data_IF_325939957107
#
_entry.id   IF_325939957107
#
_cell.length_a   1.000
_cell.length_b   1.000
_cell.length_c   1.000
_cell.angle_alpha   90.00
_cell.angle_beta   90.00
_cell.angle_gamma   90.00
#
_symmetry.space_group_name_H-M   'P 1'
#
loop_
_entity.id
_entity.type
_entity.pdbx_description
1 polymer ?
#
# COMPACT_ATOMS: atom_id res chain seq x y z
N UNK A 1 -5.27 -16.74 -11.73
CA UNK A 1 -5.63 -16.28 -10.29
C UNK A 1 -4.69 -14.90 -9.15
N UNK A 2 -5.08 -14.08 -8.44
CA UNK A 2 -3.92 -13.05 -8.29
C UNK A 2 -2.82 -13.31 -7.23
N UNK A 3 -2.47 -14.94 -6.43
CA UNK A 3 -1.23 -14.94 -6.08
C UNK A 3 -0.50 -15.42 -7.18
N UNK A 4 -0.40 -15.88 -8.20
CA UNK A 4 0.11 -16.35 -9.21
C UNK A 4 1.59 -17.17 -9.08
N UNK A 5 1.22 -18.31 -8.43
CA UNK A 5 2.73 -19.02 -8.02
C UNK A 5 3.01 -19.93 -9.06
N UNK A 6 2.51 -19.60 -9.95
CA UNK A 6 2.94 -20.13 -11.35
C UNK A 6 3.55 -19.42 -12.39
N UNK A 7 3.56 -18.20 -12.12
CA UNK A 7 4.30 -17.36 -12.39
C UNK A 7 5.76 -17.64 -13.18
N UNK A 8 6.33 -18.62 -11.94
CA UNK A 8 7.86 -18.95 -12.25
C UNK A 8 8.03 -20.01 -13.09
N UNK A 9 6.92 -20.56 -14.02
CA UNK A 9 6.75 -21.86 -14.56
C UNK A 9 6.53 -20.76 -16.16
N UNK A 10 6.37 -19.51 -16.45
CA UNK A 10 6.50 -18.89 -17.44
C UNK A 10 7.23 -19.36 -18.98
N UNK A 11 8.94 -19.36 -18.41
CA UNK A 11 10.48 -19.83 -18.87
C UNK A 11 10.80 -21.23 -18.79
N UNK A 12 10.05 -22.46 -18.18
CA UNK A 12 10.26 -23.50 -17.78
C UNK A 12 12.23 -23.98 -18.38
N UNK A 13 12.89 -23.72 -19.36
CA UNK A 13 14.42 -23.98 -19.67
C UNK A 13 15.03 -22.88 -18.93
N UNK A 14 14.76 -21.29 -18.67
CA UNK A 14 15.61 -20.88 -18.26
C UNK A 14 15.41 -21.49 -16.39
N UNK A 15 14.43 -21.51 -15.99
CA UNK A 15 14.26 -21.95 -14.49
C UNK A 15 14.97 -23.47 -14.21
N UNK A 16 15.04 -24.36 -15.55
CA UNK A 16 16.09 -25.76 -15.43
C UNK A 16 17.23 -25.28 -15.17
N UNK A 17 17.63 -24.21 -15.67
CA UNK A 17 19.25 -23.87 -15.66
C UNK A 17 19.64 -23.10 -14.57
N UNK A 18 18.81 -22.19 -13.78
CA UNK A 18 18.99 -22.13 -12.34
C UNK A 18 18.86 -23.00 -11.86
N UNK A 19 17.84 -23.78 -11.32
CA UNK A 19 17.56 -25.10 -10.55
C UNK A 19 18.61 -26.09 -10.97
N UNK A 20 19.55 -26.53 -11.82
CA UNK A 20 20.68 -27.18 -11.86
C UNK A 20 22.03 -27.04 -12.34
N UNK A 21 22.49 -25.88 -11.91
CA UNK A 21 23.22 -25.62 -12.39
C UNK A 21 24.43 -25.46 -11.02
N UNK A 22 25.71 -26.28 -11.25
CA UNK A 22 26.35 -27.01 -10.40
C UNK A 22 26.96 -26.61 -8.94
N UNK A 23 27.19 -25.52 -9.93
CA UNK A 23 27.91 -24.48 -8.77
C UNK A 23 27.21 -23.62 -7.50
N UNK A 24 25.75 -23.24 -8.40
CA UNK A 24 25.22 -22.58 -7.47
C UNK A 24 23.46 -23.35 -7.52
N UNK A 25 23.15 -24.75 -7.17
CA UNK A 25 21.98 -25.01 -6.80
C UNK A 25 20.97 -24.10 -6.44
N UNK A 26 19.74 -24.06 -6.78
CA UNK A 26 18.43 -23.90 -6.03
C UNK A 26 17.74 -25.21 -6.29
N UNK A 27 16.74 -24.51 -4.78
CA UNK A 27 15.55 -25.45 -4.86
C UNK A 27 14.42 -24.33 -4.18
N UNK A 28 13.14 -24.74 -5.09
CA UNK A 28 12.09 -23.68 -4.26
C UNK A 28 10.98 -25.21 -3.67
N UNK A 29 10.79 -24.59 -2.53
CA UNK A 29 9.73 -25.04 -1.88
C UNK A 29 8.11 -24.08 -2.17
N UNK A 30 7.62 -25.07 -2.00
CA UNK A 30 5.93 -24.32 -2.65
C UNK A 30 4.82 -25.29 -0.90
N UNK A 31 3.90 -24.44 -0.71
CA UNK A 31 3.35 -25.07 0.41
C UNK A 31 1.91 -24.11 0.08
N UNK A 32 0.76 -24.97 0.78
CA UNK A 32 -0.51 -24.49 0.21
C UNK A 32 -1.80 -25.55 0.55
N UNK A 33 -3.09 -24.71 0.91
CA UNK A 33 -4.48 -25.76 0.59
C UNK A 33 -5.48 -24.83 -0.48
N UNK A 34 -5.60 -25.80 -1.27
CA UNK A 34 -6.81 -25.33 -2.35
C UNK A 34 -7.98 -25.53 -1.31
N UNK A 35 -8.56 -24.59 -1.46
CA UNK A 35 -10.09 -24.70 -0.78
C UNK A 35 -11.40 -25.89 -2.27
N UNK A 36 -11.65 -26.61 -1.78
CA UNK A 36 -12.63 -27.54 -2.07
C UNK A 36 -13.24 -27.38 -3.57
N UNK A 37 -13.62 -26.04 -3.16
CA UNK A 37 -14.59 -25.19 -4.18
C UNK A 37 -13.95 -24.46 -5.28
N UNK A 38 -12.12 -24.41 -4.73
CA UNK A 38 -11.77 -23.28 -5.59
C UNK A 38 -10.53 -24.14 -6.96
N UNK A 39 -12.06 -24.52 -7.74
CA UNK A 39 -10.64 -24.84 -9.13
C UNK A 39 -9.30 -24.46 -9.73
N UNK A 40 -9.65 -23.43 -10.01
CA UNK A 40 -8.28 -22.42 -9.91
C UNK A 40 -7.27 -22.80 -9.51
N UNK A 41 -7.08 -22.73 -7.33
CA UNK A 41 -6.24 -23.26 -6.81
C UNK A 41 -5.72 -24.60 -6.89
N UNK A 42 -6.81 -25.63 -7.25
CA UNK A 42 -6.46 -27.18 -7.91
C UNK A 42 -5.38 -27.89 -8.63
N UNK A 43 -5.90 -26.65 -9.69
CA UNK A 43 -5.10 -26.22 -10.73
C UNK A 43 -3.46 -26.09 -11.14
N UNK A 44 -3.11 -25.09 -10.01
CA UNK A 44 -2.14 -24.24 -9.39
C UNK A 44 -1.09 -26.06 -8.80
N UNK A 45 -2.27 -26.07 -7.58
CA UNK A 45 -1.26 -27.44 -7.06
C UNK A 45 -0.87 -28.22 -8.23
N UNK A 46 -2.00 -28.57 -9.53
CA UNK A 46 -1.80 -29.99 -9.97
C UNK A 46 -0.47 -29.47 -10.93
N UNK A 47 -0.50 -28.62 -11.58
CA UNK A 47 0.84 -27.63 -12.16
C UNK A 47 2.00 -27.63 -11.83
N UNK A 48 2.03 -27.17 -10.58
CA UNK A 48 2.91 -27.56 -9.39
C UNK A 48 3.84 -28.36 -9.68
N UNK A 49 2.50 -29.72 -9.15
CA UNK A 49 2.94 -31.42 -9.09
C UNK A 49 3.62 -31.66 -10.50
N UNK A 50 2.50 -31.65 -11.49
CA UNK A 50 3.31 -31.62 -12.51
C UNK A 50 5.01 -31.64 -13.35
N UNK A 51 5.46 -30.51 -12.24
CA UNK A 51 6.57 -30.05 -12.60
C UNK A 51 8.01 -30.68 -12.18
N UNK A 52 7.59 -30.69 -10.55
CA UNK A 52 8.12 -31.36 -9.54
C UNK A 52 8.02 -32.81 -10.42
N UNK A 53 7.55 -33.84 -11.24
CA UNK A 53 7.58 -34.86 -11.33
C UNK A 53 8.21 -34.84 -12.63
N UNK A 54 8.56 -34.06 -12.97
CA UNK A 54 9.35 -33.82 -14.86
C UNK A 54 10.90 -33.88 -14.82
N UNK A 55 11.73 -34.97 -15.33
CA UNK A 55 12.82 -34.54 -15.67
C UNK A 55 13.71 -33.53 -15.85
N UNK A 56 14.68 -33.06 -14.77
CA UNK A 56 15.57 -31.64 -14.27
C UNK A 56 14.65 -31.09 -13.37
N UNK A 57 13.68 -30.86 -13.02
CA UNK A 57 13.22 -30.54 -11.94
C UNK A 57 12.67 -31.38 -10.65
N UNK A 58 12.62 -32.37 -10.58
CA UNK A 58 12.90 -33.37 -9.86
C UNK A 58 13.69 -33.67 -8.64
N UNK A 59 13.24 -33.28 -6.92
CA UNK A 59 13.95 -33.05 -6.36
C UNK A 59 14.56 -31.17 -6.18
N UNK A 60 14.39 -30.74 -6.88
CA UNK A 60 14.83 -29.00 -7.41
C UNK A 60 13.43 -28.66 -6.64
N UNK A 61 12.03 -28.84 -7.01
CA UNK A 61 10.72 -28.55 -7.21
C UNK A 61 10.10 -29.14 -5.68
N UNK A 62 9.85 -28.86 -5.05
CA UNK A 62 9.62 -29.94 -3.77
C UNK A 62 7.90 -29.16 -2.99
N UNK A 63 6.79 -29.91 -3.52
CA UNK A 63 5.34 -29.31 -2.88
C UNK A 63 5.56 -29.81 -1.30
N UNK A 64 4.72 -28.87 -0.13
CA UNK A 64 5.19 -29.23 1.11
C UNK A 64 2.94 -29.22 1.45
N UNK A 65 2.83 -30.40 1.61
CA UNK A 65 1.20 -30.85 1.85
C UNK A 65 1.15 -30.48 3.30
N UNK A 66 -0.75 -30.44 3.85
CA UNK A 66 -0.64 -30.04 5.03
C UNK A 66 -0.14 -28.81 5.92
N UNK A 67 -0.36 -27.87 4.69
CA UNK A 67 0.33 -26.23 5.57
C UNK A 67 -0.31 -25.72 6.46
N UNK A 68 -0.08 -25.56 7.85
CA UNK A 68 -0.23 -25.73 8.99
C UNK A 68 0.59 -24.43 10.06
N UNK A 69 0.26 -24.10 10.72
CA UNK A 69 1.03 -23.69 11.50
C UNK A 69 2.72 -23.59 11.92
N UNK A 70 2.67 -25.15 12.22
CA UNK A 70 3.66 -25.41 12.13
C UNK A 70 4.56 -26.10 10.72
N UNK A 71 3.96 -26.31 9.76
CA UNK A 71 4.88 -26.11 8.39
C UNK A 71 5.53 -24.29 8.14
N UNK A 72 4.44 -23.63 8.79
CA UNK A 72 4.35 -22.41 8.07
C UNK A 72 6.27 -22.17 8.90
N UNK A 73 6.11 -22.18 10.37
CA UNK A 73 7.31 -22.17 11.30
C UNK A 73 8.65 -22.60 10.76
N UNK A 74 8.20 -24.26 10.26
CA UNK A 74 9.71 -24.65 9.91
C UNK A 74 10.03 -23.86 8.30
N UNK A 75 9.39 -23.54 7.36
CA UNK A 75 9.21 -22.76 5.78
C UNK A 75 10.03 -20.89 6.26
N UNK A 76 9.04 -20.62 7.12
CA UNK A 76 10.08 -19.32 7.64
C UNK A 76 11.02 -19.41 8.09
N UNK A 77 11.57 -20.36 9.21
CA UNK A 77 13.09 -20.62 9.41
C UNK A 77 14.05 -20.78 8.94
N UNK A 78 13.49 -21.78 7.83
CA UNK A 78 14.13 -22.88 6.83
C UNK A 78 14.66 -21.76 5.47
N UNK A 79 13.98 -20.63 5.31
CA UNK A 79 13.93 -20.55 3.59
C UNK A 79 14.84 -19.09 3.57
N UNK A 80 15.70 -19.00 2.71
CA UNK A 80 16.75 -17.56 2.31
C UNK A 80 16.00 -16.87 1.65
N UNK A 81 15.10 -16.97 0.92
CA UNK A 81 14.35 -16.11 0.12
C UNK A 81 12.83 -16.45 0.26
N UNK A 82 12.10 -15.24 0.88
CA UNK A 82 10.67 -15.66 0.59
C UNK A 82 9.88 -14.95 -0.43
N UNK A 83 9.47 -15.87 -1.45
CA UNK A 83 9.01 -15.41 -3.28
C UNK A 83 7.59 -14.90 -3.00
N UNK A 84 7.21 -14.06 -3.05
CA UNK A 84 5.66 -13.06 -3.62
C UNK A 84 5.51 -12.61 -4.14
N UNK A 85 4.45 -12.93 -5.44
CA UNK A 85 4.47 -12.50 -6.64
C UNK A 85 2.76 -12.27 -6.88
N UNK A 86 2.13 -11.52 -6.34
CA UNK A 86 0.78 -11.08 -6.54
C UNK A 86 0.38 -10.12 -7.53
N UNK A 87 -0.73 -9.74 -8.26
CA UNK A 87 -1.03 -9.33 -9.45
C UNK A 87 -1.43 -7.82 -8.69
N UNK A 88 -0.94 -7.04 -8.94
CA UNK A 88 -1.12 -5.40 -8.70
C UNK A 88 -2.54 -4.92 -9.50
N UNK A 89 -3.24 -4.41 -8.21
CA UNK A 89 -3.38 -3.77 -6.84
C UNK A 89 -4.11 -4.54 -5.66
N UNK A 90 -3.91 -6.23 -6.10
CA UNK A 90 -4.73 -6.86 -5.15
C UNK A 90 -3.88 -7.40 -4.11
N UNK A 91 -3.15 -7.53 -3.98
CA UNK A 91 -2.88 -7.58 -2.54
C UNK A 91 -3.25 -6.99 -1.93
N UNK A 92 -3.74 -6.70 -0.67
CA UNK A 92 -4.00 -5.17 0.10
C UNK A 92 -2.99 -5.11 1.31
N UNK A 93 -2.34 -6.39 1.82
CA UNK A 93 -1.08 -6.37 2.77
C UNK A 93 0.24 -7.59 2.19
N UNK A 94 -0.50 -8.84 2.93
CA UNK A 94 0.24 -9.80 3.12
C UNK A 94 1.45 -10.11 4.14
N UNK A 95 0.92 -10.70 5.35
CA UNK A 95 1.53 -11.11 6.36
C UNK A 95 2.79 -12.06 6.53
N UNK A 96 2.73 -13.35 5.43
CA UNK A 96 3.81 -14.42 5.10
C UNK A 96 5.32 -13.39 5.32
N UNK A 97 5.42 -12.80 4.01
CA UNK A 97 6.97 -12.30 4.21
C UNK A 97 7.32 -11.51 5.47
N UNK A 98 6.51 -10.49 6.10
CA UNK A 98 6.89 -9.79 7.28
C UNK A 98 7.22 -10.99 8.58
N UNK A 99 7.05 -11.92 8.27
CA UNK A 99 7.93 -13.06 9.37
C UNK A 99 9.28 -13.36 9.37
N UNK A 100 9.70 -13.32 8.09
CA UNK A 100 10.72 -14.20 7.40
C UNK A 100 12.00 -13.13 7.67
N UNK A 101 12.05 -12.08 8.03
CA UNK A 101 13.41 -11.02 8.29
C UNK A 101 13.36 -11.94 9.73
N UNK A 102 12.86 -12.13 10.42
CA UNK A 102 13.76 -12.45 12.11
C UNK A 102 14.43 -13.70 11.80
N UNK A 103 14.63 -14.67 11.12
CA UNK A 103 15.47 -15.75 10.85
C UNK A 103 16.71 -15.43 9.62
N UNK A 104 16.70 -14.13 9.24
CA UNK A 104 17.40 -13.25 8.42
C UNK A 104 17.47 -13.99 6.99
N UNK A 105 15.81 -14.32 6.33
CA UNK A 105 15.66 -14.49 5.06
C UNK A 105 15.34 -13.11 4.91
N UNK A 106 14.83 -13.12 3.63
CA UNK A 106 14.87 -11.86 2.62
C UNK A 106 13.85 -11.78 1.56
N UNK A 107 13.11 -11.01 1.26
CA UNK A 107 11.79 -10.97 0.37
C UNK A 107 12.44 -10.42 -0.90
N UNK A 108 11.87 -11.77 -1.97
CA UNK A 108 11.97 -11.20 -3.00
C UNK A 108 10.32 -10.97 -3.65
N UNK A 109 9.78 -9.96 -3.69
CA UNK A 109 8.69 -9.59 -3.86
C UNK A 109 8.15 -8.47 -5.01
N UNK A 110 6.70 -8.57 -5.54
CA UNK A 110 6.25 -7.92 -6.40
C UNK A 110 6.05 -6.63 -5.38
N UNK A 111 5.92 -5.29 -5.76
CA UNK A 111 5.82 -4.15 -4.97
C UNK A 111 4.17 -4.14 -5.34
N UNK A 112 3.54 -4.56 -4.10
CA UNK A 112 2.51 -4.91 -3.74
C UNK A 112 1.68 -4.47 -2.33
N UNK A 113 0.75 -4.86 -1.71
CA UNK A 113 0.49 -4.84 -0.61
C UNK A 113 1.32 -4.34 0.40
N UNK A 114 2.39 -4.85 1.41
CA UNK A 114 2.89 -5.08 2.37
C UNK A 114 4.14 -4.56 1.69
N UNK A 115 4.70 -4.61 0.76
CA UNK A 115 6.28 -4.67 0.36
C UNK A 115 6.59 -3.10 -0.32
N UNK A 116 5.63 -2.59 -0.48
CA UNK A 116 5.89 -0.62 -1.09
C UNK A 116 6.28 0.03 0.63
N UNK A 117 5.35 -0.60 1.57
CA UNK A 117 5.85 0.25 3.02
C UNK A 117 7.14 -0.49 3.84
N UNK A 118 7.86 -1.20 3.15
CA UNK A 118 8.72 -1.44 3.78
C UNK A 118 10.16 -1.37 2.81
N UNK A 119 9.96 -2.08 1.60
CA UNK A 119 10.60 -2.18 0.66
C UNK A 119 11.93 -0.45 0.88
N UNK A 120 13.08 -0.79 0.78
CA UNK A 120 13.93 0.67 0.79
C UNK A 120 15.18 0.39 -0.15
N UNK A 121 15.14 -0.45 -1.03
CA UNK A 121 16.24 -0.99 -2.18
C UNK A 121 17.93 -1.65 -1.87
N UNK A 122 17.85 -1.97 0.01
CA UNK A 122 18.75 -2.41 0.38
C UNK A 122 18.44 -3.57 1.36
N UNK A 123 17.21 -4.23 1.35
CA UNK A 123 16.40 -5.08 2.29
C UNK A 123 15.57 -6.34 1.74
N UNK A 124 16.35 -6.60 0.45
CA UNK A 124 15.39 -7.03 -0.43
C UNK A 124 15.53 -7.03 -1.61
N UNK A 125 14.38 -7.28 -2.73
CA UNK A 125 14.21 -7.29 -3.99
C UNK A 125 12.83 -7.07 -4.39
N UNK A 126 12.60 -5.96 -5.50
CA UNK A 126 11.51 -5.47 -5.99
C UNK A 126 11.39 -6.42 -7.57
N UNK A 127 10.54 -6.96 -7.86
CA UNK A 127 9.68 -7.53 -9.12
C UNK A 127 9.46 -6.50 -9.69
N UNK A 128 9.76 -6.68 -10.80
CA UNK A 128 8.96 -5.45 -11.98
C UNK A 128 9.67 -4.03 -11.49
N UNK A 129 9.08 -3.19 -12.30
CA UNK A 129 9.58 -1.70 -11.93
C UNK A 129 7.94 -0.67 -11.36
N UNK A 130 6.82 -1.69 -11.15
CA UNK A 130 5.85 -0.46 -10.66
C UNK A 130 4.77 -0.29 -12.38
N UNK A 131 4.96 -0.63 -13.20
CA UNK A 131 4.36 -0.29 -14.34
C UNK A 131 3.01 -1.17 -14.30
N UNK A 132 2.33 -0.05 -14.92
CA UNK A 132 0.21 -0.58 -14.91
C UNK A 132 0.04 -0.90 -16.18
N UNK A 133 -0.19 -2.28 -16.13
CA UNK A 133 -0.58 -2.47 -17.51
C UNK A 133 -2.23 -3.04 -17.64
N UNK A 134 -2.55 -2.44 -18.69
CA UNK A 134 -4.17 -3.14 -19.34
C UNK A 134 -4.23 -4.42 -19.63
N UNK A 135 -3.05 -4.98 -20.34
CA UNK A 135 -3.35 -6.47 -20.31
C UNK A 135 -2.59 -7.34 -19.04
N UNK A 136 -3.65 -8.57 -18.50
CA UNK A 136 -2.97 -9.23 -17.69
C UNK A 136 -1.90 -10.25 -18.17
N UNK A 137 -1.75 -10.54 -19.14
CA UNK A 137 -0.78 -11.19 -19.55
C UNK A 137 0.70 -10.54 -20.11
N UNK A 138 0.32 -9.32 -20.56
CA UNK A 138 1.64 -8.31 -20.57
C UNK A 138 2.51 -8.15 -19.26
N UNK A 139 1.68 -8.24 -18.27
CA UNK A 139 2.33 -7.89 -16.73
C UNK A 139 2.70 -9.48 -16.51
N UNK A 140 2.48 -10.21 -16.94
CA UNK A 140 2.91 -11.53 -16.49
C UNK A 140 4.40 -12.04 -17.41
N UNK A 141 4.14 -11.67 -18.50
CA UNK A 141 5.28 -11.73 -19.08
C UNK A 141 6.84 -10.70 -18.87
N UNK A 142 6.17 -9.42 -18.30
CA UNK A 142 7.05 -8.35 -17.84
C UNK A 142 7.70 -8.90 -16.24
N UNK A 143 6.66 -8.89 -15.37
CA UNK A 143 7.03 -9.53 -14.15
C UNK A 143 7.53 -10.90 -14.13
N UNK A 144 7.26 -11.80 -15.30
CA UNK A 144 8.54 -13.16 -15.24
C UNK A 144 9.78 -13.15 -15.41
N UNK A 145 9.89 -11.92 -16.77
CA UNK A 145 11.23 -11.64 -17.25
C UNK A 145 11.94 -10.93 -16.24
N UNK A 146 11.34 -9.98 -15.48
CA UNK A 146 12.05 -9.19 -14.51
C UNK A 146 12.80 -10.32 -12.91
N UNK A 147 11.61 -11.44 -12.56
CA UNK A 147 11.73 -12.28 -11.77
C UNK A 147 12.83 -13.26 -11.94
N UNK A 148 13.27 -13.74 -12.91
CA UNK A 148 14.65 -14.32 -13.44
C UNK A 148 15.64 -13.88 -13.71
N UNK A 149 15.49 -12.58 -13.89
CA UNK A 149 16.60 -11.39 -14.59
C UNK A 149 17.37 -11.23 -12.57
N UNK A 150 16.67 -10.97 -11.73
CA UNK A 150 17.12 -11.31 -10.47
C UNK A 150 17.18 -11.86 -10.06
N UNK A 151 16.67 -13.36 -10.15
CA UNK A 151 17.01 -14.77 -9.67
C UNK A 151 18.38 -15.43 -10.16
N UNK A 152 18.95 -14.35 -11.57
CA UNK A 152 20.13 -15.01 -12.33
C UNK A 152 21.01 -14.28 -12.10
N UNK A 153 21.01 -12.84 -11.91
CA UNK A 153 21.90 -11.80 -11.73
C UNK A 153 21.96 -11.41 -10.47
N UNK A 154 21.14 -11.28 -9.35
CA UNK A 154 21.33 -10.60 -8.33
C UNK A 154 21.12 -11.45 -7.13
N UNK A 155 20.03 -12.07 -6.87
CA UNK A 155 19.58 -13.25 -5.91
C UNK A 155 20.84 -14.60 -5.61
N UNK A 156 20.93 -15.46 -6.80
CA UNK A 156 21.54 -16.82 -6.73
C UNK A 156 22.99 -16.02 -6.77
N UNK A 157 23.70 -15.52 -7.52
CA UNK A 157 25.21 -14.46 -7.11
C UNK A 157 25.31 -14.19 -5.58
N UNK A 158 24.58 -13.63 -5.59
CA UNK A 158 24.77 -12.98 -4.06
C UNK A 158 24.58 -13.94 -2.74
N UNK A 159 23.71 -14.89 -2.92
CA UNK A 159 23.87 -16.26 -1.93
C UNK A 159 24.84 -16.75 -2.32
N UNK A 160 25.64 -16.81 -3.37
CA UNK A 160 26.94 -18.04 -3.10
C UNK A 160 28.16 -17.39 -3.28
N UNK A 161 28.33 -15.96 -3.76
CA UNK A 161 29.66 -15.11 -3.78
C UNK A 161 29.99 -15.42 -2.14
N UNK A 162 31.07 -15.88 -1.70
CA UNK A 162 31.65 -16.65 -0.53
C UNK A 162 33.09 -15.97 -0.18
N UNK A 163 33.45 -15.31 0.77
CA UNK A 163 34.73 -14.53 0.80
C UNK A 163 35.82 -16.18 1.70
N UNK A 164 36.92 -15.67 1.69
CA UNK A 164 37.77 -16.45 2.16
C UNK A 164 37.69 -17.55 3.47
N UNK A 165 36.44 -16.70 4.28
CA UNK A 165 35.91 -17.80 5.35
C UNK A 165 34.84 -18.61 4.65
N UNK A 166 34.14 -18.30 3.97
CA UNK A 166 32.62 -19.39 3.44
C UNK A 166 31.80 -18.28 3.68
N UNK A 167 31.54 -17.08 3.76
CA UNK A 167 30.69 -15.85 4.06
C UNK A 167 30.00 -15.26 3.21
N UNK A 168 28.93 -15.04 2.77
CA UNK A 168 28.43 -14.33 1.82
C UNK A 168 27.95 -12.77 2.34
N UNK A 169 29.05 -11.90 2.78
CA UNK A 169 28.82 -10.60 3.13
C UNK A 169 28.37 -10.02 2.51
N UNK A 170 27.64 -9.67 1.27
CA UNK A 170 26.80 -9.12 0.34
C UNK A 170 25.04 -9.41 1.18
N UNK A 171 24.89 -11.20 1.16
CA UNK A 171 23.55 -11.38 1.54
C UNK A 171 23.58 -11.33 3.44
N UNK A 172 24.35 -11.60 3.52
CA UNK A 172 24.63 -11.10 5.43
C UNK A 172 23.83 -9.88 5.71
N UNK A 173 24.74 -8.88 4.91
CA UNK A 173 24.56 -7.80 5.39
C UNK A 173 23.06 -6.98 4.30
N UNK A 174 22.38 -7.50 3.37
CA UNK A 174 20.81 -7.60 2.85
C UNK A 174 19.74 -8.70 4.21
N UNK A 175 20.46 -9.53 4.63
CA UNK A 175 19.52 -9.93 5.97
C UNK A 175 19.38 -9.32 6.97
N UNK A 176 20.85 -8.62 7.69
CA UNK A 176 20.76 -7.52 8.69
C UNK A 176 19.98 -6.27 8.29
N UNK A 177 19.67 -6.45 7.11
CA UNK A 177 18.82 -4.41 7.06
C UNK A 177 17.26 -4.87 6.76
N UNK A 178 17.06 -6.16 5.71
CA UNK A 178 15.90 -6.83 6.56
C UNK A 178 15.66 -7.25 7.86
N UNK A 179 15.96 -7.99 8.70
CA UNK A 179 16.09 -7.84 10.27
C UNK A 179 16.16 -6.60 10.48
N UNK A 180 16.81 -5.45 10.59
CA UNK A 180 16.64 -3.96 11.27
C UNK A 180 15.32 -3.21 10.62
N UNK A 181 14.90 -3.20 9.29
CA UNK A 181 14.08 -2.47 8.69
C UNK A 181 12.25 -2.62 8.88
N UNK A 182 11.93 -3.98 8.59
CA UNK A 182 11.03 -5.06 8.93
C UNK A 182 10.46 -4.84 10.01
N UNK A 183 11.36 -5.92 11.14
CA UNK A 183 10.89 -6.52 11.93
C UNK A 183 10.25 -5.40 12.98
N UNK A 184 9.89 -4.61 13.48
CA UNK A 184 9.74 -3.15 13.92
C UNK A 184 8.62 -2.74 13.38
N UNK A 185 8.77 -2.42 12.34
CA UNK A 185 7.31 -1.60 11.38
C UNK A 185 6.03 -2.75 11.30
N UNK A 186 6.44 -4.15 11.37
CA UNK A 186 5.68 -5.25 10.74
C UNK A 186 4.98 -5.78 12.33
N UNK A 187 5.41 -5.15 13.46
CA UNK A 187 4.82 -6.18 14.78
C UNK A 187 3.54 -5.51 15.10
N UNK A 188 2.88 -7.00 15.22
CA UNK A 188 1.41 -6.86 15.81
C UNK A 188 1.19 -6.06 17.36
N UNK A 189 2.59 -6.20 18.29
CA UNK A 189 2.47 -5.41 19.07
C UNK A 189 2.52 -3.34 18.91
N UNK A 190 3.12 -3.12 17.61
CA UNK A 190 2.96 -1.62 17.19
C UNK A 190 1.66 -1.44 16.73
N UNK A 191 0.95 -2.49 15.78
CA UNK A 191 -0.30 -2.85 15.43
C UNK A 191 -1.81 -2.15 16.43
N UNK A 192 -1.43 -3.18 17.58
CA UNK A 192 -2.67 -3.31 18.51
C UNK A 192 -2.69 -1.81 19.20
N UNK A 193 -0.96 -1.35 19.24
CA UNK A 193 -1.15 -0.01 20.55
C UNK A 193 -1.66 1.40 19.51
N UNK A 194 -1.35 1.34 17.96
CA UNK A 194 -1.83 1.94 17.36
C UNK A 194 -3.27 2.07 17.39
N UNK A 195 -3.67 0.52 16.89
CA UNK A 195 -5.46 0.85 17.12
C UNK A 195 -6.01 1.14 18.48
N UNK A 196 -5.16 0.85 19.69
CA UNK A 196 -6.01 1.69 20.88
C UNK A 196 -5.60 2.99 21.44
N UNK A 197 -4.64 3.49 20.71
CA UNK A 197 -4.27 4.55 20.62
C UNK A 197 -5.12 6.01 19.86
N UNK A 198 -5.46 5.36 18.29
CA UNK A 198 -5.71 6.34 17.36
C UNK A 198 -7.69 6.04 17.66
N UNK A 199 -7.76 5.03 17.88
CA UNK A 199 -9.39 4.49 17.84
C UNK A 199 -9.88 3.56 18.79
N UNK A 200 -9.55 3.17 19.66
CA UNK A 200 -10.63 2.62 21.06
C UNK A 200 -10.55 3.41 21.61
N UNK A 201 -9.56 4.05 22.10
CA UNK A 201 -9.10 5.31 23.19
C UNK A 201 -10.02 6.24 23.27
N UNK A 202 -10.03 6.92 21.52
CA UNK A 202 -10.94 8.18 21.52
C UNK A 202 -12.01 7.88 21.01
N UNK A 203 -12.41 6.69 20.74
CA UNK A 203 -13.77 6.40 20.43
C UNK A 203 -14.65 6.07 22.12
N UNK A 204 -14.03 5.85 23.19
CA UNK A 204 -14.57 5.34 24.15
C UNK A 204 -14.86 7.11 25.03
N UNK A 205 -13.66 7.63 25.21
CA UNK A 205 -13.65 9.40 25.83
C UNK A 205 -14.79 9.73 24.54
N UNK A 206 -14.83 9.61 23.48
CA UNK A 206 -16.16 10.58 22.72
C UNK A 206 -17.84 9.57 23.31
N UNK A 207 -17.88 8.66 23.54
CA UNK A 207 -18.93 7.88 23.93
C UNK A 207 -19.01 8.15 25.78
N UNK A 208 -18.67 8.15 26.38
CA UNK A 208 -18.73 8.66 27.65
C UNK A 208 -19.25 10.39 27.72
N UNK A 209 -17.92 10.98 26.76
CA UNK A 209 -18.52 12.63 26.10
C UNK A 209 -20.28 12.56 25.90
N UNK A 210 -20.37 11.86 24.83
CA UNK A 210 -21.77 11.72 24.74
C UNK A 210 -23.17 11.58 25.11
N UNK A 211 -22.35 10.63 26.35
CA UNK A 211 -23.74 10.14 27.58
C UNK A 211 -23.69 10.98 28.41
N UNK A 212 -23.36 11.77 28.64
CA UNK A 212 -22.79 13.40 29.56
C UNK A 212 -24.59 14.13 29.59
N UNK A 213 -24.93 14.84 30.99
CA UNK A 213 -26.33 15.56 30.67
C UNK A 213 -27.25 14.95 29.93
N UNK A 214 -27.49 13.98 30.47
CA UNK A 214 -28.76 12.87 30.25
C UNK A 214 -28.87 12.79 28.39
N UNK A 215 -28.03 12.88 27.95
CA UNK A 215 -27.53 12.23 26.17
C UNK A 215 -27.71 14.06 25.94
N UNK A 216 -27.24 15.01 26.34
CA UNK A 216 -28.16 15.87 25.53
C UNK A 216 -26.86 16.56 24.64
N UNK A 217 -25.34 16.12 24.84
CA UNK A 217 -24.26 16.49 23.66
C UNK A 217 -24.97 15.67 22.60
N UNK A 218 -24.92 14.03 22.83
CA UNK A 218 -25.65 13.14 21.77
C UNK A 218 -26.68 13.65 20.78
N UNK A 219 -28.09 14.29 21.50
CA UNK A 219 -29.36 15.18 20.95
C UNK A 219 -28.78 15.93 20.20
N UNK A 220 -27.52 16.75 20.75
CA UNK A 220 -27.02 18.22 19.54
C UNK A 220 -26.60 17.25 18.15
N UNK A 221 -26.03 16.34 18.51
CA UNK A 221 -24.89 15.97 17.44
C UNK A 221 -25.35 15.25 16.53
N UNK A 222 -26.88 14.33 17.15
CA UNK A 222 -27.76 14.40 16.27
C UNK A 222 -28.46 14.85 15.41
N UNK A 223 -28.82 16.39 15.88
CA UNK A 223 -29.66 17.55 15.00
C UNK A 223 -28.35 18.17 13.98
N UNK A 224 -27.35 18.05 14.27
CA UNK A 224 -26.39 18.80 13.19
C UNK A 224 -25.81 17.95 12.35
N UNK A 225 -25.81 16.41 12.55
CA UNK A 225 -25.61 15.37 11.46
C UNK A 225 -27.09 14.96 10.40
N UNK A 226 -28.61 15.27 10.99
CA UNK A 226 -29.71 15.58 10.21
C UNK A 226 -29.31 17.26 9.77
N UNK A 227 -28.94 18.08 10.11
CA UNK A 227 -28.94 19.42 9.26
C UNK A 227 -28.03 19.40 8.10
N UNK A 228 -26.61 18.84 8.14
CA UNK A 228 -25.60 18.74 7.30
C UNK A 228 -25.73 17.84 6.25
N UNK A 229 -26.63 17.16 6.94
CA UNK A 229 -26.84 15.80 5.62
C UNK A 229 -27.21 16.16 4.37
N UNK A 230 -28.62 16.84 5.25
CA UNK A 230 -29.96 17.33 4.62
C UNK A 230 -29.55 18.14 3.35
N UNK A 231 -28.56 19.10 3.59
CA UNK A 231 -28.00 20.53 2.97
C UNK A 231 -26.91 19.93 1.84
N UNK A 232 -26.09 19.19 2.47
CA UNK A 232 -25.02 18.52 1.89
C UNK A 232 -24.98 18.36 -0.13
N UNK A 233 -25.99 18.22 -0.72
CA UNK A 233 -25.78 17.82 -2.15
C UNK A 233 -26.35 19.31 -2.74
N UNK A 234 -26.63 20.23 -1.60
CA UNK A 234 -26.60 21.96 -2.76
C UNK A 234 -25.22 22.57 -2.37
N UNK A 235 -24.29 21.70 -1.46
CA UNK A 235 -22.52 22.56 -1.54
C UNK A 235 -22.21 22.65 -2.93
N UNK A 236 -21.60 23.40 -3.10
CA UNK A 236 -21.05 23.31 -4.55
C UNK A 236 -20.01 24.16 -4.44
N UNK A 237 -18.57 24.12 -5.64
CA UNK A 237 -17.86 25.25 -5.91
C UNK A 237 -18.49 26.00 -6.75
N UNK A 238 -18.63 27.73 -7.31
CA UNK A 238 -19.23 28.34 -7.64
C UNK A 238 -17.90 29.07 -8.53
N UNK A 239 -17.20 29.21 -8.62
CA UNK A 239 -15.92 29.92 -8.97
C UNK A 239 -14.55 29.66 -8.82
N UNK A 240 -13.40 29.77 -9.58
CA UNK A 240 -12.36 29.40 -9.32
C UNK A 240 -11.45 30.69 -9.13
N UNK A 241 -11.29 31.83 -7.78
CA UNK A 241 -11.00 33.29 -7.82
C UNK A 241 -9.98 33.55 -8.92
N UNK A 242 -8.78 33.40 -8.02
CA UNK A 242 -7.54 32.96 -8.68
C UNK A 242 -6.80 31.78 -8.54
N UNK A 243 -5.34 31.47 -9.61
CA UNK A 243 -4.87 30.48 -9.56
C UNK A 243 -4.99 29.43 -9.80
N UNK A 244 -6.03 28.77 -10.73
CA UNK A 244 -6.37 27.15 -10.39
C UNK A 244 -6.82 27.42 -12.49
N UNK A 245 -6.59 28.05 -13.17
CA UNK A 245 -7.05 27.92 -14.35
C UNK A 245 -5.55 26.93 -15.23
N UNK A 246 -4.58 26.47 -14.70
CA UNK A 246 -3.76 26.00 -14.53
C UNK A 246 -3.44 24.70 -13.17
N UNK A 247 -4.07 23.80 -13.14
CA UNK A 247 -4.09 22.90 -12.09
C UNK A 247 -2.95 22.03 -11.93
N UNK A 248 -1.67 22.40 -12.23
CA UNK A 248 -0.61 21.90 -12.51
C UNK A 248 0.65 23.20 -11.62
N UNK A 249 1.69 23.27 -10.56
CA UNK A 249 2.40 23.85 -9.52
C UNK A 249 3.63 23.43 -10.42
N UNK A 250 4.65 24.25 -10.09
CA UNK A 250 6.58 24.35 -10.71
C UNK A 250 7.22 24.23 -9.73
N UNK A 251 7.63 23.35 -9.67
CA UNK A 251 9.02 23.27 -8.32
C UNK A 251 9.60 24.28 -8.03
N UNK A 252 9.03 24.91 -6.61
CA UNK A 252 9.44 26.10 -5.87
C UNK A 252 8.43 27.30 -6.32
N UNK A 253 7.25 27.21 -7.42
CA UNK A 253 6.52 27.82 -7.05
C UNK A 253 5.35 28.20 -5.77
N UNK A 254 5.42 29.73 -5.55
CA UNK A 254 4.46 30.15 -5.02
C UNK A 254 2.87 30.73 -5.73
N UNK A 255 2.27 30.09 -5.44
CA UNK A 255 0.54 30.53 -6.04
C UNK A 255 -0.06 30.69 -4.41
N UNK A 256 -0.93 32.04 -4.72
CA UNK A 256 -2.36 31.84 -3.84
C UNK A 256 -3.75 31.37 -4.55
N UNK A 257 -3.99 29.99 -3.51
CA UNK A 257 -5.51 29.88 -4.23
C UNK A 257 -6.15 30.11 -3.12
N UNK A 258 -7.58 31.02 -4.08
CA UNK A 258 -8.79 31.13 -3.65
C UNK A 258 -9.95 30.21 -4.48
N UNK A 259 -10.98 29.91 -3.79
CA UNK A 259 -11.52 28.92 -4.33
C UNK A 259 -13.53 29.52 -3.28
N UNK A 260 -14.17 30.00 -4.30
CA UNK A 260 -15.55 30.24 -3.70
C UNK A 260 -15.93 28.64 -3.65
N UNK A 261 -16.93 28.62 -2.09
CA UNK A 261 -17.85 27.47 -1.89
C UNK A 261 -19.32 28.27 -1.38
N UNK A 262 -20.35 27.44 -2.39
CA UNK A 262 -21.61 28.07 -1.22
C UNK A 262 -21.81 26.93 -0.50
N UNK A 263 -22.30 26.98 0.53
CA UNK A 263 -22.90 26.29 1.40
C UNK A 263 -24.13 26.20 2.31
N UNK A 264 -25.39 26.33 1.18
CA UNK A 264 -26.63 26.57 1.59
C UNK A 264 -27.17 26.58 2.68
N UNK A 265 -26.47 27.56 3.41
CA UNK A 265 -27.35 27.91 4.70
C UNK A 265 -26.66 26.88 6.04
N UNK A 266 -25.71 26.51 5.44
CA UNK A 266 -24.29 25.77 6.28
C UNK A 266 -23.76 26.62 6.97
N UNK A 267 -23.16 27.08 8.58
CA UNK A 267 -21.99 27.99 8.78
C UNK A 267 -20.52 27.48 8.44
N UNK A 268 -19.75 28.36 7.83
CA UNK A 268 -18.58 28.29 7.40
C UNK A 268 -17.79 27.38 8.76
N UNK A 269 -17.90 27.63 9.78
CA UNK A 269 -17.35 26.32 11.00
C UNK A 269 -17.97 24.83 10.82
N UNK A 270 -19.01 24.58 10.70
CA UNK A 270 -19.68 23.18 9.82
C UNK A 270 -19.29 22.56 8.84
N UNK A 271 -17.79 23.49 8.21
CA UNK A 271 -16.99 22.90 7.28
C UNK A 271 -15.76 23.11 7.00
N UNK A 272 -15.08 21.96 6.24
CA UNK A 272 -13.60 22.24 6.23
C UNK A 272 -12.95 21.61 4.61
N UNK A 273 -12.34 22.89 4.32
CA UNK A 273 -11.96 23.17 3.08
C UNK A 273 -10.87 23.34 2.84
N UNK A 274 -10.17 21.97 1.94
CA UNK A 274 -9.31 21.43 1.92
C UNK A 274 -8.63 21.40 0.90
N UNK A 275 -7.63 21.69 0.59
CA UNK A 275 -6.53 21.57 -1.01
C UNK A 275 -5.79 20.14 -0.95
N UNK A 276 -6.13 19.21 -1.68
CA UNK A 276 -5.43 17.72 -2.17
C UNK A 276 -4.66 18.03 -3.27
N UNK A 277 -3.17 18.27 -3.08
CA UNK A 277 -1.88 18.54 -3.93
C UNK A 277 -1.29 16.61 -3.74
N UNK A 278 -1.18 16.60 -5.21
CA UNK A 278 -0.78 15.31 -5.80
C UNK A 278 0.81 15.07 -6.45
N UNK A 279 1.86 15.00 -5.87
CA UNK A 279 2.90 15.14 -7.20
C UNK A 279 2.67 13.90 -7.79
N UNK A 280 3.23 14.12 -9.35
CA UNK A 280 3.11 13.58 -10.59
C UNK A 280 4.77 13.33 -10.43
N UNK A 281 4.73 11.64 -9.82
CA UNK A 281 6.11 11.08 -9.58
C UNK A 281 5.65 9.57 -10.16
N UNK A 282 6.11 9.15 -10.91
CA UNK A 282 6.11 8.26 -11.71
C UNK A 282 5.74 6.38 -11.06
N UNK A 283 6.14 6.60 -9.82
CA UNK A 283 6.51 5.28 -8.77
C UNK A 283 5.86 4.80 -7.89
N UNK A 284 5.06 5.91 -7.00
CA UNK A 284 4.27 6.05 -5.91
C UNK A 284 2.89 6.97 -6.08
N UNK A 285 2.32 6.31 -6.12
CA UNK A 285 1.40 7.16 -6.56
C UNK A 285 0.04 7.77 -5.24
N UNK A 286 0.28 6.75 -4.14
CA UNK A 286 -0.30 6.54 -2.30
C UNK A 286 0.22 7.50 -2.02
N UNK A 287 2.01 7.58 -1.99
CA UNK A 287 2.49 8.41 -1.15
C UNK A 287 2.58 9.32 -1.29
N UNK A 288 2.44 10.16 -2.02
CA UNK A 288 2.50 12.04 -2.57
C UNK A 288 1.41 12.59 -2.58
N UNK A 289 0.28 12.28 -1.78
CA UNK A 289 -1.05 13.21 -1.25
C UNK A 289 -0.59 14.19 -0.32
N UNK A 290 -0.31 15.41 -0.40
CA UNK A 290 -0.43 16.39 0.78
C UNK A 290 -2.07 17.04 0.69
N UNK A 291 -2.51 16.87 1.90
CA UNK A 291 -3.73 17.85 2.44
C UNK A 291 -3.34 19.04 3.42
N UNK A 292 -3.77 20.29 2.18
CA UNK A 292 -3.76 21.82 2.98
C UNK A 292 -5.40 22.37 3.01
N UNK A 293 -5.67 22.62 4.61
CA UNK A 293 -6.77 23.30 5.05
C UNK A 293 -6.41 24.46 4.27
N UNK A 294 -7.53 25.22 3.88
CA UNK A 294 -7.71 26.39 3.25
C UNK A 294 -8.66 27.70 4.16
N UNK A 295 -7.98 28.17 5.32
CA UNK A 295 -9.01 29.04 6.05
C UNK A 295 -10.14 29.83 5.13
N UNK A 296 -10.85 30.34 6.14
CA UNK A 296 -11.87 31.41 5.82
C UNK A 296 -11.35 32.81 4.86
N UNK A 297 -11.24 33.36 4.18
CA UNK A 297 -10.85 34.70 3.47
C UNK A 297 -11.86 35.66 3.67
N UNK A 298 -12.97 35.36 3.15
CA UNK A 298 -14.15 36.28 2.99
C UNK A 298 -15.56 35.67 2.78
N UNK A 299 -16.41 36.82 3.72
CA UNK A 299 -17.76 36.35 3.19
C UNK A 299 -18.77 37.03 1.92
N UNK A 300 -18.99 36.51 1.13
CA UNK A 300 -19.83 37.39 -0.26
C UNK A 300 -21.16 37.52 0.13
N UNK A 301 -21.91 37.29 1.08
CA UNK A 301 -23.30 37.25 1.19
C UNK A 301 -23.74 36.14 0.50
N UNK A 302 -25.41 35.77 0.22
CA UNK A 302 -25.89 34.65 -0.54
C UNK A 302 -25.69 33.59 -0.03
N UNK A 303 -25.19 32.97 1.39
CA UNK A 303 -24.15 31.77 1.32
C UNK A 303 -23.27 30.98 0.73
N UNK A 304 -22.52 32.37 0.17
CA UNK A 304 -21.05 32.20 -0.13
C UNK A 304 -19.87 32.67 0.01
N UNK A 305 -18.62 31.88 0.61
CA UNK A 305 -17.56 31.78 0.55
C UNK A 305 -16.74 31.72 0.06
N UNK A 306 -15.37 32.66 0.31
CA UNK A 306 -14.05 32.56 -0.07
C UNK A 306 -13.05 31.81 0.55
N UNK A 307 -12.45 30.70 0.53
CA UNK A 307 -11.69 30.28 1.22
C UNK A 307 -10.30 30.56 0.29
N UNK A 308 -8.96 30.53 1.23
CA UNK A 308 -7.42 30.48 0.16
C UNK A 308 -6.21 30.78 1.08
N UNK A 309 -5.73 30.17 0.38
CA UNK A 309 -3.84 30.25 1.07
C UNK A 309 -2.98 30.31 0.08
N UNK A 310 -1.56 31.18 0.28
CA UNK A 310 -1.00 30.79 -0.32
C UNK A 310 0.34 29.46 -0.41
N UNK A 311 0.34 28.80 -1.22
CA UNK A 311 0.97 27.51 -1.30
C UNK A 311 2.33 27.56 -2.21
N UNK A 312 3.11 26.73 -1.60
CA UNK A 312 4.66 26.69 -2.29
C UNK A 312 4.77 25.18 -2.18
N UNK A 313 4.78 24.87 -3.61
CA UNK A 313 5.61 23.72 -3.91
C UNK A 313 6.98 23.07 -3.17
N UNK A 314 7.15 22.34 -2.54
CA UNK A 314 8.23 21.77 -1.27
C UNK A 314 9.50 21.27 -2.21
N UNK A 315 9.27 20.59 -3.29
CA UNK A 315 10.34 20.03 -4.05
C UNK A 315 9.92 20.07 -5.36
N UNK A 316 10.88 19.24 -6.17
CA UNK A 316 11.05 19.11 -7.66
C UNK A 316 10.05 18.16 -8.39
N UNK A 317 8.90 18.96 -9.33
CA UNK A 317 8.17 17.49 -10.37
C UNK A 317 7.16 18.83 -9.65
N UNK A 318 5.77 18.21 -10.94
CA UNK A 318 4.69 18.73 -11.11
C UNK A 318 4.13 18.30 -10.16
N UNK A 319 3.02 19.02 -9.76
CA UNK A 319 1.81 19.18 -8.39
C UNK A 319 0.65 18.81 -9.27
N UNK A 320 -0.31 18.16 -9.19
CA UNK A 320 -1.65 18.66 -9.53
C UNK A 320 -2.40 18.73 -8.50
N UNK A 321 -3.63 19.42 -8.28
CA UNK A 321 -4.05 20.13 -6.95
C UNK A 321 -5.82 19.61 -7.87
N UNK A 322 -6.38 19.33 -6.32
CA UNK A 322 -7.98 19.72 -6.62
C UNK A 322 -8.39 20.29 -4.92
N UNK A 323 -9.29 20.62 -4.92
CA UNK A 323 -10.09 20.97 -3.77
C UNK A 323 -11.37 20.09 -3.47
N UNK A 324 -11.36 19.75 -2.06
CA UNK A 324 -12.69 19.03 -1.24
C UNK A 324 -13.19 19.64 -0.26
N UNK A 325 -14.33 19.84 0.03
CA UNK A 325 -15.06 20.29 1.35
C UNK A 325 -15.42 19.25 2.34
N UNK A 326 -15.31 19.08 3.83
CA UNK A 326 -15.87 18.15 4.37
C UNK A 326 -16.39 18.74 5.43
N UNK A 327 -17.62 17.61 6.38
CA UNK A 327 -17.86 18.46 7.49
C UNK A 327 -17.10 18.98 8.86
N UNK A 328 -16.99 19.83 9.39
CA UNK A 328 -16.72 19.80 10.36
C UNK A 328 -17.04 20.29 11.91
N UNK A 329 -16.94 19.25 12.59
CA UNK A 329 -17.31 18.89 13.98
C UNK A 329 -16.89 19.08 15.08
N UNK A 330 -16.56 19.59 16.18
CA UNK A 330 -15.34 19.16 16.72
C UNK A 330 -15.90 17.74 17.64
N UNK A 331 -17.30 17.02 17.68
CA UNK A 331 -17.66 15.92 18.31
C UNK A 331 -17.69 14.48 17.00
N UNK A 332 -16.82 14.57 16.17
CA UNK A 332 -15.95 13.92 14.87
C UNK A 332 -15.05 13.22 15.45
N UNK A 333 -14.74 11.81 15.85
CA UNK A 333 -13.41 11.54 16.38
C UNK A 333 -12.40 11.76 14.43
N UNK A 334 -12.98 11.09 13.34
CA UNK A 334 -11.92 11.80 12.60
C UNK A 334 -13.55 12.36 11.23
N UNK A 335 -12.63 13.07 10.84
CA UNK A 335 -12.65 14.19 9.19
C UNK A 335 -13.66 13.65 8.58
N UNK A 336 -13.50 11.88 8.14
CA UNK A 336 -14.16 11.09 7.12
C UNK A 336 -16.07 10.41 8.09
N UNK A 337 -15.59 10.57 9.35
CA UNK A 337 -16.72 9.65 9.95
C UNK A 337 -18.02 9.35 8.77
N UNK A 338 -18.13 10.51 8.82
CA UNK A 338 -19.97 10.50 7.83
C UNK A 338 -20.14 10.37 6.55
N UNK A 339 -18.93 9.74 6.01
CA UNK A 339 -18.84 9.65 4.42
C UNK A 339 -19.14 10.93 3.64
N UNK A 340 -19.48 12.26 3.99
CA UNK A 340 -19.96 13.18 3.07
C UNK A 340 -18.29 14.15 2.37
N UNK A 341 -18.29 14.05 1.31
CA UNK A 341 -17.12 14.44 0.62
C UNK A 341 -17.55 15.04 -0.50
N UNK A 342 -17.48 16.40 -0.70
CA UNK A 342 -18.44 17.41 -2.10
C UNK A 342 -16.53 17.76 -3.01
N UNK A 343 -15.90 17.02 -3.82
CA UNK A 343 -14.93 16.94 -4.48
C UNK A 343 -15.21 18.23 -5.85
N UNK A 344 -14.15 19.66 -5.85
CA UNK A 344 -14.19 20.25 -6.58
C UNK A 344 -14.63 19.99 -8.40
N UNK A 345 -15.28 19.75 -8.96
CA UNK A 345 -15.61 18.81 -10.69
C UNK A 345 -14.10 19.42 -11.59
#
# INVERSE_FOLDING_TARGET
PYKRATLIFKDPQRLKKILNNPERPVQILFAGKAHPQNDAGKELIRTINHFAQQDGYRGKIVFIEGYSMAVSRALVSGSDVWLNNPRRPLEASGTSGQKVPINGGINLSILDGWWPEAYNGHNGWAIGDGVEFADPEMQDQHDSQSLYELLEKEVVPNFYDRDENGVPKRWVQMAKESFKTIIHQFSTHRMIWEYLEKYYLPGIKQAEYLATDNYAQLKEHVRWLKNISSKWSAIRFNVLANGAENRIFSAGEEREINILVYLDGLKPEEVKVELVLERQDALQSHQNMETITLPLKKELGNGQYEYGKKIKAKSDGAYRFSCRVLPNNPKLLHKHDIRLIKWLD
#
